data_IF_219627268668
#
_entry.id   IF_219627268668
#
_cell.length_a   1.000
_cell.length_b   1.000
_cell.length_c   1.000
_cell.angle_alpha   90.00
_cell.angle_beta   90.00
_cell.angle_gamma   90.00
#
_symmetry.space_group_name_H-M   'P 1'
#
loop_
_entity.id
_entity.type
_entity.pdbx_description
1 polymer ?
#
# COMPACT_ATOMS: atom_id res chain seq x y z
N UNK A 1 73.15 15.93 -7.48
CA UNK A 1 71.80 15.03 -8.64
C UNK A 1 72.76 14.89 -9.39
N UNK A 2 71.93 12.80 -8.77
CA UNK A 2 72.24 11.89 -9.52
C UNK A 2 71.49 11.11 -11.01
N UNK A 3 72.22 11.72 -12.46
CA UNK A 3 72.14 11.29 -13.60
C UNK A 3 71.31 10.27 -13.77
N UNK A 4 70.72 9.06 -12.95
CA UNK A 4 70.01 7.75 -13.16
C UNK A 4 68.26 8.15 -12.25
N UNK A 5 68.66 9.34 -11.36
CA UNK A 5 67.20 9.68 -10.88
C UNK A 5 65.87 9.70 -11.91
N UNK A 6 64.88 8.83 -11.83
CA UNK A 6 63.98 9.09 -12.63
C UNK A 6 63.53 10.70 -12.49
N UNK A 7 63.07 11.56 -13.39
CA UNK A 7 62.99 12.85 -12.93
C UNK A 7 61.28 12.89 -13.12
N UNK A 8 60.85 11.61 -13.12
CA UNK A 8 58.73 11.70 -12.94
C UNK A 8 58.83 9.95 -12.20
N UNK A 9 58.23 10.96 -11.05
CA UNK A 9 57.54 9.32 -10.31
C UNK A 9 55.88 9.44 -11.05
N UNK A 10 55.52 8.05 -10.89
CA UNK A 10 53.92 7.93 -11.91
C UNK A 10 52.66 8.33 -10.56
N UNK A 11 51.62 9.04 -11.37
CA UNK A 11 50.64 9.36 -10.74
C UNK A 11 50.18 9.00 -9.80
N UNK A 12 50.16 7.82 -9.30
CA UNK A 12 49.61 6.66 -8.30
C UNK A 12 50.73 6.98 -7.19
N UNK A 13 51.77 7.30 -7.37
CA UNK A 13 52.83 7.04 -5.98
C UNK A 13 52.87 8.78 -5.47
N UNK A 14 52.99 8.46 -4.00
CA UNK A 14 53.02 10.16 -3.40
C UNK A 14 54.04 10.98 -3.60
N UNK A 15 53.98 12.26 -3.65
CA UNK A 15 55.12 12.77 -4.15
C UNK A 15 55.85 13.42 -2.94
N UNK A 16 57.28 13.84 -3.28
CA UNK A 16 58.30 13.62 -2.60
C UNK A 16 57.96 15.04 -1.33
N UNK A 17 56.96 15.89 -1.33
CA UNK A 17 56.08 16.73 -0.70
C UNK A 17 55.27 16.24 0.33
N UNK A 18 55.41 14.90 0.50
CA UNK A 18 54.33 14.14 1.14
C UNK A 18 52.61 14.21 0.38
N UNK A 19 52.32 14.79 -0.36
CA UNK A 19 51.14 14.77 -0.90
C UNK A 19 50.35 13.45 -2.13
N UNK A 20 49.84 12.88 -1.33
CA UNK A 20 48.97 11.50 -2.15
C UNK A 20 47.90 12.02 -2.86
N UNK A 21 47.58 11.71 -4.19
CA UNK A 21 46.54 12.76 -4.82
C UNK A 21 45.97 11.41 -5.15
N UNK A 22 45.80 9.93 -4.68
CA UNK A 22 45.23 8.96 -4.99
C UNK A 22 44.34 8.88 -3.42
N UNK A 23 44.75 9.15 -2.49
CA UNK A 23 44.67 9.39 -0.88
C UNK A 23 43.29 10.55 -0.86
N UNK A 24 43.79 11.86 -1.64
CA UNK A 24 42.85 12.59 -1.34
C UNK A 24 41.77 12.67 -2.42
N UNK A 25 41.42 11.95 -3.56
CA UNK A 25 40.54 11.64 -3.96
C UNK A 25 39.86 10.55 -3.38
N UNK A 26 40.37 9.60 -3.21
CA UNK A 26 39.20 8.57 -2.36
C UNK A 26 38.62 9.01 -1.33
N UNK A 27 39.15 9.50 -0.28
CA UNK A 27 38.74 10.72 0.76
C UNK A 27 37.54 11.74 0.01
N UNK A 28 37.29 12.63 -0.83
CA UNK A 28 36.43 12.85 -1.71
C UNK A 28 35.47 12.12 -1.81
N UNK A 29 35.40 10.88 -2.43
CA UNK A 29 34.90 9.78 -2.85
C UNK A 29 34.35 8.93 -2.07
N UNK A 30 34.92 8.75 -0.95
CA UNK A 30 34.01 8.13 0.24
C UNK A 30 32.81 8.98 1.08
N UNK A 31 33.11 10.57 1.01
CA UNK A 31 32.64 11.65 1.46
C UNK A 31 31.37 11.34 0.65
N UNK A 32 31.46 11.62 -0.55
CA UNK A 32 30.66 11.46 -1.73
C UNK A 32 29.67 10.48 -1.92
N UNK A 33 29.79 9.42 -1.46
CA UNK A 33 29.37 8.16 -1.53
C UNK A 33 28.24 7.83 -0.13
N UNK A 34 29.19 8.66 1.53
CA UNK A 34 28.04 8.66 2.28
C UNK A 34 27.02 9.47 2.09
N UNK A 35 27.49 10.39 1.82
CA UNK A 35 26.91 11.48 1.42
C UNK A 35 25.40 11.18 0.23
N UNK A 36 25.71 10.40 -0.54
CA UNK A 36 24.45 9.83 -1.41
C UNK A 36 23.86 8.98 -0.72
N UNK A 37 24.48 7.71 -0.25
CA UNK A 37 24.11 6.51 0.69
C UNK A 37 22.72 7.08 1.71
N UNK A 38 23.64 8.26 2.42
CA UNK A 38 22.87 8.84 3.62
C UNK A 38 21.57 9.56 3.45
N UNK A 39 21.60 10.47 1.78
CA UNK A 39 20.33 10.94 1.24
C UNK A 39 19.51 10.15 1.07
N UNK A 40 20.05 8.86 0.00
CA UNK A 40 18.88 7.83 -0.18
C UNK A 40 18.44 6.97 1.10
N UNK A 41 19.13 7.06 2.04
CA UNK A 41 18.43 6.04 3.32
C UNK A 41 17.35 6.78 3.81
N UNK A 42 17.60 8.51 3.62
CA UNK A 42 16.35 9.28 4.20
C UNK A 42 15.20 9.53 3.73
N UNK A 43 15.15 9.77 1.88
CA UNK A 43 14.58 9.13 0.83
C UNK A 43 13.45 7.72 1.36
N UNK A 44 14.40 6.56 1.58
CA UNK A 44 13.88 5.00 1.43
C UNK A 44 12.98 5.05 3.10
N UNK A 45 13.07 5.70 4.00
CA UNK A 45 12.57 5.69 5.48
C UNK A 45 11.44 7.25 4.98
N UNK A 46 11.19 8.15 4.29
CA UNK A 46 10.72 8.77 4.27
C UNK A 46 8.96 8.06 3.23
N UNK A 47 9.63 7.06 2.48
CA UNK A 47 8.88 6.23 1.19
C UNK A 47 7.64 5.51 1.95
N UNK A 48 7.78 5.44 2.94
CA UNK A 48 6.49 4.62 3.85
C UNK A 48 5.51 5.38 4.28
N UNK A 49 6.06 6.70 4.41
CA UNK A 49 5.48 7.86 4.95
C UNK A 49 4.17 8.10 3.92
N UNK A 50 4.69 8.89 3.11
CA UNK A 50 3.92 9.38 1.86
C UNK A 50 2.82 8.59 1.17
N UNK A 51 2.97 7.43 1.66
CA UNK A 51 2.17 6.07 0.86
C UNK A 51 0.47 5.85 1.66
N UNK A 52 1.09 6.51 3.03
CA UNK A 52 -0.05 6.12 3.87
C UNK A 52 -1.39 6.63 3.66
N UNK A 53 -1.39 7.44 2.49
CA UNK A 53 -2.45 8.23 1.78
C UNK A 53 -3.21 7.79 0.84
N UNK A 54 -2.89 6.37 -0.06
CA UNK A 54 -3.59 5.86 -1.01
C UNK A 54 -3.66 4.12 -0.32
N UNK A 55 -5.02 4.16 0.53
CA UNK A 55 -5.86 2.55 0.48
C UNK A 55 -5.14 1.33 0.56
N UNK A 56 -4.28 1.55 0.68
CA UNK A 56 -3.28 -0.06 1.17
C UNK A 56 -2.88 -0.19 2.64
N UNK A 57 -3.44 -0.21 3.54
CA UNK A 57 -3.41 0.40 4.93
C UNK A 57 -2.89 -0.94 5.86
N UNK A 58 -2.97 -2.55 5.05
CA UNK A 58 -2.38 -3.37 5.55
C UNK A 58 -1.32 -4.15 4.83
N UNK A 59 -0.63 -3.40 3.28
CA UNK A 59 0.75 -3.88 2.89
C UNK A 59 1.40 -3.07 4.09
N UNK A 60 0.90 -2.01 4.34
CA UNK A 60 2.02 -0.87 5.18
C UNK A 60 2.22 -1.57 6.56
N UNK A 61 1.07 -1.88 6.96
CA UNK A 61 1.18 -2.85 8.58
C UNK A 61 2.26 -3.70 8.28
N UNK A 62 2.15 -4.59 7.68
CA UNK A 62 3.35 -5.69 7.01
C UNK A 62 4.92 -5.31 7.12
N UNK A 63 4.69 -4.22 6.14
CA UNK A 63 5.79 -3.87 5.98
C UNK A 63 6.68 -3.10 7.37
N UNK A 64 5.89 -2.23 8.09
CA UNK A 64 6.16 -1.98 9.07
C UNK A 64 6.72 -2.76 10.38
N UNK A 65 5.76 -3.85 10.66
CA UNK A 65 6.12 -4.57 11.74
C UNK A 65 7.52 -5.84 11.04
N UNK A 66 7.53 -6.23 9.74
CA UNK A 66 8.89 -6.47 9.19
C UNK A 66 9.91 -5.46 9.40
N UNK A 67 9.92 -4.65 9.17
CA UNK A 67 10.78 -3.35 9.98
C UNK A 67 11.53 -3.47 11.25
N UNK A 68 10.20 -3.15 11.97
CA UNK A 68 10.56 -3.36 13.55
C UNK A 68 11.12 -4.94 13.96
N UNK A 69 10.73 -6.00 13.46
CA UNK A 69 11.33 -7.33 13.67
C UNK A 69 12.90 -7.19 12.94
N UNK A 70 12.89 -6.84 12.12
CA UNK A 70 14.57 -6.03 11.58
C UNK A 70 15.44 -5.51 12.35
N UNK A 71 14.88 -4.48 13.17
CA UNK A 71 15.56 -3.58 13.95
C UNK A 71 15.87 -4.46 15.34
N UNK A 72 14.79 -4.83 15.94
CA UNK A 72 15.24 -5.98 16.84
C UNK A 72 15.91 -7.15 16.83
N UNK A 73 16.12 -7.84 16.04
CA UNK A 73 16.96 -8.74 15.52
C UNK A 73 18.38 -8.65 15.08
N UNK A 74 18.34 -7.42 14.42
CA UNK A 74 19.24 -6.60 13.72
C UNK A 74 19.73 -7.57 12.62
N UNK A 75 18.68 -8.64 11.53
CA UNK A 75 18.74 -9.27 10.75
C UNK A 75 18.38 -8.45 9.54
N UNK A 76 19.18 -8.04 8.85
CA UNK A 76 18.92 -7.54 7.55
C UNK A 76 18.53 -7.69 6.50
N UNK A 77 17.96 -9.03 6.29
CA UNK A 77 16.70 -10.05 5.79
C UNK A 77 15.77 -9.49 5.19
N UNK A 78 15.41 -8.98 7.09
CA UNK A 78 13.69 -8.63 7.22
C UNK A 78 13.74 -7.40 6.91
N UNK A 79 14.59 -6.14 6.74
CA UNK A 79 14.69 -5.11 6.29
C UNK A 79 14.60 -5.29 4.57
N UNK A 80 15.08 -6.14 3.90
CA UNK A 80 15.64 -6.24 2.47
C UNK A 80 14.06 -7.05 2.48
N UNK A 81 13.48 -7.68 2.39
CA UNK A 81 12.03 -8.64 2.33
C UNK A 81 10.78 -7.32 2.35
N UNK A 82 10.78 -6.58 3.54
CA UNK A 82 10.18 -6.03 3.81
C UNK A 82 10.18 -4.32 2.66
N UNK A 83 11.82 -3.76 2.17
CA UNK A 83 11.71 -3.06 1.05
C UNK A 83 11.24 -3.83 -0.58
N UNK A 84 11.39 -5.35 -0.31
CA UNK A 84 11.08 -5.69 -1.82
C UNK A 84 9.55 -5.79 -1.68
N UNK A 85 9.08 -6.23 -0.47
CA UNK A 85 7.46 -6.05 -0.34
C UNK A 85 6.57 -4.54 -0.45
N UNK A 86 7.63 -4.28 -0.36
CA UNK A 86 6.66 -2.45 -0.28
C UNK A 86 6.84 -2.16 -2.32
N UNK A 87 8.29 -3.21 -2.82
CA UNK A 87 8.18 -2.57 -4.23
C UNK A 87 7.32 -3.28 -5.11
N UNK A 88 6.32 -4.44 -4.87
CA UNK A 88 5.30 -5.17 -5.34
C UNK A 88 3.95 -4.41 -4.92
N UNK A 89 2.98 -4.01 -5.52
CA UNK A 89 1.94 -3.62 -4.87
C UNK A 89 1.40 -4.77 -5.01
N UNK A 90 0.46 -5.22 -3.59
CA UNK A 90 -0.11 -6.41 -3.39
C UNK A 90 -1.32 -5.97 -3.37
N UNK A 91 -2.20 -6.64 -4.76
CA UNK A 91 -3.48 -6.30 -4.59
C UNK A 91 -4.44 -6.18 -3.67
N UNK A 92 -5.70 -5.45 -3.25
CA UNK A 92 -6.27 -5.00 -2.19
C UNK A 92 -7.57 -6.41 -1.99
N UNK A 93 -6.66 -7.83 -1.30
CA UNK A 93 -7.42 -8.56 -0.34
C UNK A 93 -9.01 -8.62 -0.03
N UNK A 94 -8.95 -7.18 0.40
CA UNK A 94 -10.31 -7.01 1.46
C UNK A 94 -11.32 -6.79 0.83
N UNK A 95 -11.27 -5.84 -0.16
CA UNK A 95 -12.60 -5.72 -1.24
C UNK A 95 -13.33 -7.17 -2.09
N UNK A 96 -12.99 -8.31 -1.99
CA UNK A 96 -13.06 -9.39 -2.33
C UNK A 96 -14.06 -9.81 -0.76
N UNK A 97 -13.17 -9.97 -0.44
CA UNK A 97 -13.29 -10.39 1.12
C UNK A 97 -15.21 -9.70 1.91
N UNK A 98 -14.80 -8.54 1.45
CA UNK A 98 -15.94 -7.94 1.81
C UNK A 98 -17.24 -8.38 0.97
N UNK A 99 -17.15 -8.17 -0.55
CA UNK A 99 -17.89 -8.86 -1.63
C UNK A 99 -18.60 -10.19 -1.46
N UNK A 100 -17.59 -11.41 -0.70
CA UNK A 100 -17.89 -12.10 0.08
C UNK A 100 -18.96 -12.30 1.12
N UNK A 101 -18.56 -11.43 2.28
CA UNK A 101 -19.33 -11.81 3.22
C UNK A 101 -20.76 -10.68 3.24
N UNK A 102 -20.99 -9.67 1.94
CA UNK A 102 -22.48 -9.73 1.41
C UNK A 102 -23.07 -10.28 0.25
N UNK A 103 -22.38 -11.19 0.26
CA UNK A 103 -22.80 -12.65 -0.76
C UNK A 103 -23.48 -13.39 -0.19
N UNK A 104 -22.69 -13.96 1.32
CA UNK A 104 -23.41 -14.85 2.20
C UNK A 104 -24.24 -14.47 2.91
N UNK A 105 -24.27 -12.69 3.28
CA UNK A 105 -25.14 -12.49 4.06
C UNK A 105 -26.88 -12.14 3.26
N UNK A 106 -26.51 -12.33 1.91
CA UNK A 106 -27.38 -12.05 0.86
C UNK A 106 -28.15 -13.46 0.91
N UNK A 107 -27.14 -14.45 0.64
CA UNK A 107 -27.66 -16.12 0.83
C UNK A 107 -28.49 -16.62 2.53
N UNK A 108 -28.05 -15.85 3.07
CA UNK A 108 -28.75 -16.20 4.50
C UNK A 108 -30.08 -15.57 4.66
N UNK A 109 -30.31 -14.45 3.80
CA UNK A 109 -31.44 -13.88 3.83
C UNK A 109 -31.95 -14.20 2.63
N UNK A 110 -32.04 -14.41 1.98
CA UNK A 110 -32.72 -15.64 0.77
C UNK A 110 -33.28 -16.60 0.81
N UNK A 111 -32.91 -17.17 2.25
CA UNK A 111 -33.47 -18.55 2.55
C UNK A 111 -35.28 -18.17 2.90
N UNK A 112 -35.75 -19.05 2.15
CA UNK A 112 -36.93 -18.86 1.66
C UNK A 112 -38.32 -19.15 3.17
N UNK A 113 -38.75 -17.79 3.28
CA UNK A 113 -39.96 -17.96 4.64
C UNK A 113 -40.75 -18.80 4.02
N UNK A 114 -40.90 -20.49 4.05
CA UNK A 114 -42.18 -21.07 4.16
C UNK A 114 -43.10 -20.38 4.41
N UNK A 115 -43.78 -20.24 3.08
CA UNK A 115 -45.15 -19.57 3.08
C UNK A 115 -46.19 -20.35 4.23
N UNK A 116 -46.36 -20.07 5.43
CA UNK A 116 -47.13 -20.42 6.09
C UNK A 116 -48.70 -19.94 6.13
N UNK A 117 -49.03 -20.52 5.07
CA UNK A 117 -50.82 -20.03 4.71
C UNK A 117 -51.61 -21.02 5.81
N UNK A 118 -52.90 -19.95 6.08
CA UNK A 118 -53.47 -20.32 7.39
C UNK A 118 -53.72 -20.00 8.64
N UNK A 119 -54.06 -18.47 8.92
CA UNK A 119 -54.61 -18.68 9.77
C UNK A 119 -56.57 -17.83 9.45
N UNK A 120 -57.41 -18.53 9.38
CA UNK A 120 -58.97 -18.29 9.27
C UNK A 120 -59.40 -17.80 10.60
N UNK A 121 -60.08 -16.84 9.76
CA UNK A 121 -60.89 -16.03 11.09
C UNK A 121 -61.32 -14.66 10.27
N UNK A 122 -62.22 -15.00 9.28
CA UNK A 122 -63.46 -13.60 9.32
C UNK A 122 -63.89 -13.76 10.96
N UNK A 123 -64.81 -12.63 10.78
CA UNK A 123 -66.40 -12.01 10.48
C UNK A 123 -66.46 -10.61 10.28
N UNK A 124 -67.52 -10.83 9.64
CA UNK A 124 -68.57 -10.02 9.33
C UNK A 124 -68.76 -8.26 9.61
N UNK A 125 -69.27 -7.52 8.88
CA UNK A 125 -70.92 -6.99 8.48
C UNK A 125 -70.79 -5.52 9.13
N UNK A 126 -70.80 -4.78 7.52
CA UNK A 126 -72.38 -3.88 7.76
C UNK A 126 -71.82 -2.21 7.18
N UNK A 127 -72.32 -1.77 6.17
CA UNK A 127 -72.99 -0.85 5.92
C UNK A 127 -71.81 0.44 5.69
N UNK A 128 -71.91 1.06 4.64
CA UNK A 128 -73.01 1.68 3.59
C UNK A 128 -72.26 3.40 3.67
N UNK A 129 -72.03 3.75 2.21
CA UNK A 129 -73.11 4.26 1.23
C UNK A 129 -72.21 4.99 0.13
N UNK A 130 -72.91 5.19 -0.50
CA UNK A 130 -73.02 6.40 -2.11
C UNK A 130 -71.39 6.47 -2.47
N UNK A 131 -71.31 6.57 -4.24
CA UNK A 131 -72.08 6.79 -4.92
C UNK A 131 -71.61 6.54 -6.56
N UNK A 132 -72.06 5.98 -7.21
CA UNK A 132 -71.69 6.02 -8.40
C UNK A 132 -71.91 7.79 -9.43
N UNK A 133 -71.22 8.07 -10.07
CA UNK A 133 -71.62 9.08 -11.30
C UNK A 133 -70.21 9.54 -11.50
N UNK A 134 -69.80 9.48 -13.12
CA UNK A 134 -70.68 9.40 -14.17
C UNK A 134 -69.43 9.40 -15.57
N UNK A 135 -70.12 8.77 -16.35
CA UNK A 135 -69.39 8.89 -18.11
C UNK A 135 -68.50 10.09 -18.24
N UNK A 136 -67.45 9.57 -18.98
CA UNK A 136 -66.48 10.34 -20.12
C UNK A 136 -65.65 10.95 -19.84
N UNK A 137 -64.95 11.04 -21.30
CA UNK A 137 -64.60 12.00 -22.11
C UNK A 137 -62.90 12.28 -21.36
N UNK A 138 -61.71 11.85 -22.28
CA UNK A 138 -61.33 12.12 -23.58
C UNK A 138 -60.12 11.56 -23.98
N UNK A 139 -59.71 10.81 -24.98
CA UNK A 139 -58.67 10.31 -25.64
C UNK A 139 -57.88 11.47 -26.40
N UNK A 140 -57.02 11.69 -26.68
CA UNK A 140 -56.89 12.55 -27.95
C UNK A 140 -55.21 12.05 -28.04
N UNK A 141 -54.33 12.18 -29.59
CA UNK A 141 -53.47 12.38 -30.36
C UNK A 141 -51.40 12.38 -29.16
#
# INVERSE_FOLDING_TARGET
MHPAAPHHLPFFVPGPDGSDGLMIVMAIFLIAVVLWVGTLYWKLHSLPERMAHKSQKLQFEIVAVLGLISLFTHMHIFWIAGLLLAMIDLPDFSTPLRSMAGSVERIADATPQTPQSASEAEPTGNSGTKNASNEGVQGHA
#
